data_IF_877250644042
#
_entry.id   IF_877250644042
#
_cell.length_a   1.000
_cell.length_b   1.000
_cell.length_c   1.000
_cell.angle_alpha   90.00
_cell.angle_beta   90.00
_cell.angle_gamma   90.00
#
_symmetry.space_group_name_H-M   'P 1'
#
loop_
_entity.id
_entity.type
_entity.pdbx_description
1 polymer ?
#
# COMPACT_ATOMS: atom_id res chain seq x y z
N UNK A 1 -20.14 -0.53 17.61
CA UNK A 1 -18.35 -0.81 17.20
C UNK A 1 -17.65 0.10 17.73
N UNK A 2 -16.25 -0.26 18.22
CA UNK A 2 -15.44 0.11 19.04
C UNK A 2 -14.40 1.02 17.52
N UNK A 3 -14.62 2.24 17.86
CA UNK A 3 -13.79 2.90 16.21
C UNK A 3 -12.61 2.93 17.46
N UNK A 4 -11.38 2.57 16.55
CA UNK A 4 -10.03 2.95 17.14
C UNK A 4 -8.79 2.32 17.55
N UNK A 5 -9.53 0.83 17.31
CA UNK A 5 -8.49 -0.33 17.78
C UNK A 5 -8.15 -0.91 16.66
N UNK A 6 -8.40 -0.96 15.77
CA UNK A 6 -7.96 -1.78 14.64
C UNK A 6 -7.98 -0.51 13.05
N UNK A 7 -8.43 0.42 12.80
CA UNK A 7 -8.80 1.46 11.89
C UNK A 7 -7.60 2.34 11.26
N UNK A 8 -6.77 1.93 11.43
CA UNK A 8 -5.51 2.16 10.95
C UNK A 8 -5.24 1.62 9.06
N UNK A 9 -5.92 1.70 8.81
CA UNK A 9 -6.68 0.91 7.35
C UNK A 9 -6.71 2.58 6.64
N UNK A 10 -6.71 3.94 7.47
CA UNK A 10 -7.04 4.98 6.90
C UNK A 10 -7.27 5.11 5.42
N UNK A 11 -7.93 4.03 4.29
CA UNK A 11 -8.04 3.88 3.24
C UNK A 11 -9.28 4.34 2.82
N UNK A 12 -8.87 4.92 1.80
CA UNK A 12 -10.28 5.21 1.05
C UNK A 12 -11.08 4.11 1.29
N UNK A 13 -12.36 4.30 1.10
CA UNK A 13 -13.43 2.93 1.20
C UNK A 13 -13.30 2.06 -0.48
N UNK A 14 -12.54 2.65 -1.40
CA UNK A 14 -12.18 2.47 -2.80
C UNK A 14 -11.18 1.49 -2.64
N UNK A 15 -9.97 1.66 -1.76
CA UNK A 15 -8.67 0.92 -1.54
C UNK A 15 -8.88 -0.30 -0.91
N UNK A 16 -8.46 -1.25 -1.81
CA UNK A 16 -8.23 -2.74 -1.20
C UNK A 16 -6.71 -3.30 -1.19
N UNK A 17 -6.29 -3.70 -0.49
CA UNK A 17 -4.86 -4.48 -0.57
C UNK A 17 -4.50 -5.74 -0.04
N UNK A 18 -3.41 -6.38 -0.78
CA UNK A 18 -2.91 -7.53 0.07
C UNK A 18 -1.48 -7.24 -0.12
N UNK A 19 -0.41 -7.76 1.40
CA UNK A 19 0.96 -7.93 1.12
C UNK A 19 1.56 -9.56 0.96
N UNK A 20 2.68 -9.56 1.06
CA UNK A 20 3.48 -10.52 1.39
C UNK A 20 4.54 -10.33 1.10
N UNK A 21 5.72 -10.37 1.91
CA UNK A 21 7.26 -10.03 2.60
C UNK A 21 7.23 -8.55 2.00
N UNK A 22 7.92 -8.92 0.48
CA UNK A 22 8.49 -7.17 -0.30
C UNK A 22 7.46 -7.38 -1.03
N UNK A 23 6.31 -7.55 -0.95
CA UNK A 23 5.40 -7.00 -2.16
C UNK A 23 4.39 -6.89 -1.56
N UNK A 24 3.63 -5.78 -2.53
CA UNK A 24 1.93 -5.22 -1.65
C UNK A 24 1.33 -5.33 -3.46
N UNK A 25 -0.20 -5.44 -3.66
CA UNK A 25 -0.64 -5.28 -4.28
C UNK A 25 -2.20 -4.05 -4.13
N UNK A 26 -2.28 -2.60 -4.46
CA UNK A 26 -2.83 -2.05 -3.86
C UNK A 26 -4.40 -2.04 -5.46
N UNK A 27 -5.54 -2.34 -5.20
CA UNK A 27 -6.34 -2.55 -5.72
C UNK A 27 -7.34 -1.31 -5.74
N UNK A 28 -7.46 -0.04 -6.19
CA UNK A 28 -9.00 1.02 -6.55
C UNK A 28 -9.84 0.83 -6.99
N UNK A 29 -11.14 0.71 -6.64
CA UNK A 29 -12.11 0.88 -7.27
C UNK A 29 -12.88 1.93 -7.26
N UNK A 30 -12.59 3.11 -7.77
CA UNK A 30 -13.53 4.44 -7.56
C UNK A 30 -14.83 4.60 -8.23
N UNK A 31 -15.86 4.63 -7.76
CA UNK A 31 -17.40 4.56 -8.37
C UNK A 31 -17.04 6.12 -9.08
N UNK A 32 -18.10 6.26 -10.60
CA UNK A 32 -18.45 7.01 -11.20
C UNK A 32 -18.58 8.93 -10.11
N UNK A 33 -19.62 8.19 -9.09
CA UNK A 33 -20.67 9.01 -8.20
C UNK A 33 -19.75 8.24 -6.74
N UNK A 34 -19.40 9.38 -5.88
CA UNK A 34 -19.08 8.83 -4.49
C UNK A 34 -20.35 8.74 -3.89
N UNK A 35 -20.49 7.15 -3.28
CA UNK A 35 -21.62 7.40 -2.56
C UNK A 35 -21.78 7.82 -1.13
N UNK A 36 -20.72 8.15 -0.41
CA UNK A 36 -20.51 8.86 0.72
C UNK A 36 -20.25 10.39 0.24
N UNK A 37 -20.67 10.93 -0.89
CA UNK A 37 -20.68 12.87 -1.20
C UNK A 37 -22.19 12.75 -0.47
N UNK A 38 -21.97 13.94 0.49
CA UNK A 38 -22.90 14.62 1.40
C UNK A 38 -23.56 13.86 2.86
N UNK A 39 -22.82 12.79 2.76
CA UNK A 39 -23.18 12.23 4.15
C UNK A 39 -22.62 12.68 5.34
N UNK A 40 -23.16 12.06 6.46
CA UNK A 40 -22.11 12.49 7.62
C UNK A 40 -21.42 11.62 8.33
N UNK A 41 -20.26 11.86 8.57
CA UNK A 41 -19.11 10.97 8.78
C UNK A 41 -18.78 10.38 10.24
N UNK A 42 -19.30 9.06 10.30
CA UNK A 42 -19.48 8.54 11.78
C UNK A 42 -21.01 8.83 12.46
N UNK A 43 -21.03 9.13 14.03
CA UNK A 43 -22.16 9.25 14.78
C UNK A 43 -22.06 10.67 14.83
N UNK A 44 -21.70 11.43 14.80
CA UNK A 44 -21.75 12.35 14.58
C UNK A 44 -22.57 13.74 13.32
N UNK A 45 -23.75 13.78 13.06
CA UNK A 45 -24.76 14.33 12.23
C UNK A 45 -23.81 15.94 11.69
N UNK A 46 -22.96 16.70 12.21
CA UNK A 46 -22.36 17.88 12.21
C UNK A 46 -21.00 17.83 11.02
N UNK A 47 -20.69 16.50 10.99
CA UNK A 47 -19.77 16.35 10.00
C UNK A 47 -20.08 15.73 8.66
N UNK A 48 -20.83 16.49 8.20
CA UNK A 48 -20.89 16.60 6.53
C UNK A 48 -19.66 15.92 5.89
N UNK A 49 -19.55 15.26 5.24
CA UNK A 49 -18.22 14.73 4.60
C UNK A 49 -18.26 15.85 3.29
N UNK A 50 -17.17 16.68 3.06
CA UNK A 50 -16.73 17.47 2.21
C UNK A 50 -15.81 16.72 0.55
N UNK A 51 -16.55 15.46 0.71
CA UNK A 51 -16.01 14.67 -0.48
C UNK A 51 -17.31 15.34 -1.29
N UNK A 52 -16.62 15.73 -3.28
CA UNK A 52 -17.12 15.68 -4.27
C UNK A 52 -17.83 14.79 -4.59
N UNK A 53 -19.61 15.10 -5.06
CA UNK A 53 -19.83 13.94 -5.40
C UNK A 53 -19.32 12.96 -6.89
N UNK A 54 -18.35 13.86 -7.33
CA UNK A 54 -17.73 12.92 -9.21
C UNK A 54 -15.95 12.33 -8.53
N UNK A 55 -16.12 11.71 -7.67
CA UNK A 55 -14.37 11.66 -7.47
C UNK A 55 -13.18 11.50 -8.37
N UNK A 56 -12.08 11.88 -8.20
CA UNK A 56 -11.20 11.89 -9.46
C UNK A 56 -10.46 10.36 -9.39
N UNK A 57 -11.26 9.92 -10.20
CA UNK A 57 -10.29 8.31 -10.88
C UNK A 57 -9.45 8.38 -10.97
N UNK A 58 -8.36 7.91 -9.88
CA UNK A 58 -6.66 8.12 -10.07
C UNK A 58 -6.14 7.64 -9.02
N UNK A 59 -5.10 6.84 -9.32
CA UNK A 59 -4.41 6.46 -7.66
C UNK A 59 -3.10 7.74 -8.14
N UNK A 60 -2.61 7.83 -6.76
CA UNK A 60 -1.57 8.72 -6.54
C UNK A 60 -0.76 8.06 -5.30
N UNK A 61 0.42 8.23 -6.32
CA UNK A 61 1.67 7.53 -5.03
C UNK A 61 2.98 9.49 -5.07
N UNK A 62 2.89 9.61 -3.48
CA UNK A 62 3.60 10.80 -3.30
C UNK A 62 5.16 9.81 -3.35
N UNK A 63 5.99 10.51 -3.63
CA UNK A 63 7.72 10.22 -3.85
C UNK A 63 8.34 11.54 -2.67
N UNK A 64 8.70 11.35 -2.06
CA UNK A 64 9.78 12.49 -1.11
C UNK A 64 10.81 12.77 -2.01
N UNK A 65 11.09 13.76 -2.17
CA UNK A 65 12.09 14.60 -2.95
C UNK A 65 13.46 14.41 -2.25
N UNK A 66 13.68 13.66 -1.20
CA UNK A 66 14.60 12.86 -0.66
C UNK A 66 15.26 11.76 -1.11
N UNK A 67 14.33 11.15 -2.31
CA UNK A 67 14.82 9.80 -2.96
C UNK A 67 16.03 10.44 -3.47
N UNK A 68 17.10 9.63 -3.79
CA UNK A 68 18.60 9.62 -4.12
C UNK A 68 18.70 9.37 -5.96
N UNK A 69 17.70 8.57 -6.31
CA UNK A 69 17.42 8.46 -7.75
C UNK A 69 16.38 8.05 -7.58
N UNK A 70 15.64 8.21 -9.10
CA UNK A 70 14.91 7.25 -9.67
C UNK A 70 14.80 6.91 -11.13
N UNK A 71 14.78 5.55 -11.45
CA UNK A 71 15.11 4.89 -12.58
C UNK A 71 13.11 4.71 -13.29
N UNK A 72 12.48 6.14 -14.62
CA UNK A 72 12.04 4.75 -15.03
C UNK A 72 11.79 4.23 -16.19
N UNK A 73 10.92 3.27 -15.78
CA UNK A 73 11.07 1.57 -16.18
C UNK A 73 10.42 1.17 -17.42
N UNK A 74 9.48 2.55 -17.66
CA UNK A 74 8.62 2.32 -18.76
C UNK A 74 7.14 1.46 -18.20
N UNK A 75 7.61 0.37 -17.17
CA UNK A 75 6.66 -0.39 -16.71
C UNK A 75 6.25 0.34 -15.38
N UNK A 76 6.43 1.38 -14.92
CA UNK A 76 6.30 2.68 -13.65
C UNK A 76 8.16 3.21 -13.45
N UNK A 77 7.57 3.01 -11.96
CA UNK A 77 8.69 3.49 -11.00
C UNK A 77 10.00 2.94 -10.65
N UNK A 78 11.47 2.67 -10.65
CA UNK A 78 11.84 2.16 -9.47
C UNK A 78 12.75 3.18 -8.78
N UNK A 79 12.98 2.96 -7.34
CA UNK A 79 13.29 3.94 -6.48
C UNK A 79 14.37 3.44 -5.41
N UNK A 80 15.36 4.72 -5.55
CA UNK A 80 16.75 4.11 -4.59
C UNK A 80 16.95 5.40 -3.30
N UNK A 81 16.88 4.75 -1.86
CA UNK A 81 17.21 5.30 -0.60
C UNK A 81 18.32 4.65 0.24
N UNK A 82 19.29 5.37 0.40
CA UNK A 82 20.54 4.56 0.73
C UNK A 82 20.63 3.17 -0.21
N UNK A 83 20.15 2.04 1.13
CA UNK A 83 20.66 0.83 0.14
C UNK A 83 18.95 -0.18 0.70
N UNK A 84 18.11 0.85 -0.26
CA UNK A 84 16.75 0.44 -0.14
C UNK A 84 16.34 0.54 -1.34
N UNK A 85 15.52 -0.25 -2.02
CA UNK A 85 15.30 -0.28 -3.38
C UNK A 85 13.58 -0.26 -3.34
N UNK A 86 12.95 0.73 -4.09
CA UNK A 86 11.25 0.78 -4.14
C UNK A 86 11.01 0.43 -5.68
N UNK A 87 9.80 -0.47 -5.61
CA UNK A 87 9.76 -0.46 -7.11
C UNK A 87 8.00 -0.07 -7.28
N UNK A 88 7.48 0.46 -8.15
CA UNK A 88 6.03 1.10 -8.48
C UNK A 88 5.40 0.90 -9.54
N UNK A 89 4.81 0.12 -9.98
CA UNK A 89 4.38 -0.69 -10.91
C UNK A 89 3.09 -0.39 -11.27
N UNK A 90 2.42 0.42 -12.33
CA UNK A 90 1.19 0.07 -12.29
C UNK A 90 0.25 -1.30 -12.61
N UNK A 91 -0.81 -1.19 -11.92
CA UNK A 91 -1.65 -2.66 -12.69
C UNK A 91 -2.12 -2.50 -13.81
N UNK A 92 -2.05 -0.98 -14.25
CA UNK A 92 -2.68 -1.06 -15.88
C UNK A 92 -2.57 0.03 -15.83
N UNK A 93 -2.08 0.56 -17.10
CA UNK A 93 -2.43 1.92 -17.53
C UNK A 93 -0.91 2.41 -17.71
N UNK A 94 -0.63 3.86 -17.80
CA UNK A 94 0.96 4.33 -17.91
C UNK A 94 0.83 4.98 -16.46
N UNK A 95 2.06 5.16 -15.96
CA UNK A 95 2.18 6.03 -15.04
C UNK A 95 3.13 7.14 -15.05
N UNK A 96 2.21 8.42 -14.56
CA UNK A 96 3.24 9.95 -14.85
C UNK A 96 3.61 10.72 -13.72
N UNK A 97 4.68 11.76 -13.99
CA UNK A 97 5.24 12.37 -13.03
C UNK A 97 4.18 13.46 -13.21
N UNK A 98 3.79 14.15 -11.88
CA UNK A 98 3.33 15.32 -11.65
C UNK A 98 3.88 16.25 -10.81
N UNK A 99 3.85 17.60 -10.93
CA UNK A 99 3.77 18.44 -9.57
C UNK A 99 2.92 18.07 -9.13
N UNK A 100 3.36 18.25 -7.48
CA UNK A 100 1.90 18.73 -6.33
C UNK A 100 2.24 19.42 -5.69
N UNK A 101 0.91 20.02 -4.91
CA UNK A 101 1.06 21.22 -3.82
C UNK A 101 2.00 20.85 -2.97
N UNK A 102 2.18 19.63 -2.44
CA UNK A 102 2.48 18.90 -1.00
C UNK A 102 4.06 19.32 -0.97
N UNK A 103 4.72 20.32 -0.49
CA UNK A 103 5.98 20.47 -0.30
C UNK A 103 6.97 19.53 0.17
N UNK A 104 7.98 19.11 -0.69
CA UNK A 104 8.84 18.43 -0.77
C UNK A 104 8.53 17.01 -1.06
N UNK A 105 7.62 17.17 -2.07
CA UNK A 105 7.32 15.99 -2.63
C UNK A 105 6.36 16.24 -4.01
N UNK A 106 7.09 14.97 -5.25
CA UNK A 106 6.51 14.62 -6.25
C UNK A 106 5.73 13.46 -6.74
N UNK A 107 4.15 13.80 -7.79
CA UNK A 107 3.01 12.66 -7.33
C UNK A 107 3.11 11.70 -8.67
N UNK A 108 3.60 10.82 -8.48
CA UNK A 108 3.44 9.37 -9.74
C UNK A 108 1.74 9.13 -9.86
N UNK A 109 1.17 9.41 -11.07
CA UNK A 109 -0.20 9.38 -11.29
C UNK A 109 -0.64 8.11 -11.94
N UNK A 110 -1.93 7.35 -11.52
CA UNK A 110 -1.88 6.42 -12.69
C UNK A 110 -3.83 6.85 -12.79
N UNK A 111 -4.18 7.19 -14.13
CA UNK A 111 -5.52 7.98 -14.38
C UNK A 111 -6.55 6.30 -14.72
N UNK A 112 -7.55 6.09 -14.11
CA UNK A 112 -8.51 5.56 -14.18
C UNK A 112 -9.72 5.32 -12.62
N UNK A 113 -10.39 4.67 -12.96
CA UNK A 113 -11.54 4.24 -12.07
C UNK A 113 -11.29 2.90 -11.13
N UNK A 114 -10.71 2.25 -11.91
CA UNK A 114 -10.67 0.83 -11.85
C UNK A 114 -8.75 0.55 -12.14
N UNK A 115 -8.11 1.11 -11.20
CA UNK A 115 -6.69 1.09 -10.96
C UNK A 115 -5.72 0.70 -9.83
N UNK A 116 -4.39 0.81 -9.74
CA UNK A 116 -3.83 0.42 -8.71
C UNK A 116 -1.97 0.27 -8.90
N UNK A 117 -1.29 -0.47 -8.17
CA UNK A 117 -0.14 -0.09 -8.46
C UNK A 117 0.40 -1.57 -7.79
N UNK A 118 1.22 -2.01 -7.97
CA UNK A 118 2.32 -2.92 -6.96
C UNK A 118 3.70 -2.53 -7.03
N UNK A 119 3.40 -2.72 -5.68
CA UNK A 119 4.91 -1.87 -5.12
C UNK A 119 5.89 -3.18 -4.47
N UNK A 120 7.15 -3.41 -4.60
CA UNK A 120 7.87 -3.90 -4.47
C UNK A 120 9.19 -3.12 -3.37
N UNK A 121 9.84 -3.78 -2.09
CA UNK A 121 10.71 -3.36 -1.94
C UNK A 121 12.25 -4.28 -1.50
N UNK A 122 13.31 -4.26 -1.88
CA UNK A 122 14.43 -5.08 -2.08
C UNK A 122 15.71 -4.38 -1.18
N UNK A 123 16.99 -4.64 -1.25
CA UNK A 123 18.39 -4.16 -0.87
C UNK A 123 18.83 -4.02 -1.77
N UNK A 124 20.02 -3.77 -1.24
CA UNK A 124 21.31 -3.97 -1.92
C UNK A 124 21.79 -4.86 -1.61
N UNK A 125 22.09 -5.76 0.10
CA UNK A 125 22.45 -6.73 -0.10
C UNK A 125 21.85 -8.03 -1.01
N UNK A 126 20.42 -8.18 -0.75
CA UNK A 126 19.13 -9.02 -1.71
C UNK A 126 19.65 -8.66 -3.04
N UNK A 127 19.95 -7.61 -3.97
CA UNK A 127 20.21 -7.57 -5.29
C UNK A 127 21.22 -7.02 -5.73
N UNK A 128 21.93 -6.50 -5.31
CA UNK A 128 23.34 -6.21 -5.49
C UNK A 128 23.69 -5.37 -6.43
N UNK A 129 22.66 -3.86 -6.52
CA UNK A 129 22.48 -2.67 -6.73
C UNK A 129 20.89 -2.61 -7.17
N UNK A 130 20.58 -0.75 -7.58
CA UNK A 130 19.48 -0.53 -8.47
C UNK A 130 19.48 -1.57 -9.72
N UNK A 131 20.36 -1.18 -10.35
CA UNK A 131 20.02 -2.16 -11.81
C UNK A 131 19.63 -3.28 -11.76
N UNK A 132 20.27 -4.46 -10.96
CA UNK A 132 19.69 -5.56 -11.05
C UNK A 132 18.50 -5.70 -10.16
N UNK A 133 18.00 -5.20 -9.22
CA UNK A 133 16.17 -4.53 -8.63
C UNK A 133 15.71 -4.36 -9.97
N UNK A 134 15.63 -3.69 -10.64
CA UNK A 134 15.04 -3.48 -11.79
C UNK A 134 14.80 -4.48 -12.87
N UNK A 135 15.68 -5.20 -13.24
CA UNK A 135 15.95 -6.01 -14.08
C UNK A 135 15.04 -7.20 -13.43
N UNK A 136 14.93 -7.80 -12.22
CA UNK A 136 14.84 -8.66 -11.80
C UNK A 136 12.90 -8.11 -11.54
N UNK A 137 12.78 -7.18 -11.00
CA UNK A 137 10.95 -6.07 -10.52
C UNK A 137 11.08 -6.25 -12.51
N UNK A 138 11.33 -6.41 -13.78
CA UNK A 138 10.76 -6.29 -14.93
C UNK A 138 10.75 -8.11 -15.52
N UNK A 139 11.33 -9.09 -14.64
CA UNK A 139 11.10 -10.36 -15.09
C UNK A 139 9.48 -10.70 -14.20
N UNK A 140 9.05 -10.09 -12.85
CA UNK A 140 8.07 -10.23 -12.32
C UNK A 140 6.90 -10.40 -13.14
N UNK A 141 5.90 -10.98 -13.02
CA UNK A 141 4.55 -11.06 -13.38
C UNK A 141 3.63 -10.73 -13.24
N UNK A 142 3.27 -9.67 -14.02
CA UNK A 142 1.70 -9.23 -13.58
C UNK A 142 0.45 -9.30 -14.37
N UNK A 143 -0.67 -9.92 -13.84
CA UNK A 143 -1.45 -10.35 -14.82
C UNK A 143 -3.15 -9.43 -13.94
N UNK A 144 -3.30 -9.09 -14.74
CA UNK A 144 -4.40 -8.05 -15.06
C UNK A 144 -5.34 -8.61 -15.81
N UNK A 145 -5.51 -9.56 -16.61
CA UNK A 145 -6.55 -9.85 -17.80
C UNK A 145 -7.61 -10.55 -17.06
N UNK A 146 -8.18 -10.37 -15.66
CA UNK A 146 -9.01 -10.74 -15.14
C UNK A 146 -9.50 -9.18 -14.39
N UNK A 147 -9.18 -7.92 -14.24
CA UNK A 147 -8.76 -6.64 -13.89
C UNK A 147 -10.85 -6.30 -13.97
N UNK A 148 -10.83 -6.27 -15.96
CA UNK A 148 -12.33 -5.62 -16.00
C UNK A 148 -13.16 -6.38 -15.69
N UNK A 149 -13.34 -7.56 -15.81
CA UNK A 149 -14.63 -8.34 -15.78
C UNK A 149 -14.54 -8.72 -14.57
N UNK A 150 -13.83 -8.60 -13.87
CA UNK A 150 -13.83 -9.64 -12.32
C UNK A 150 -13.24 -8.88 -11.28
N UNK A 151 -12.24 -7.92 -11.25
CA UNK A 151 -11.74 -6.84 -10.37
C UNK A 151 -10.74 -7.56 -9.97
N UNK A 152 -10.02 -8.74 -10.45
CA UNK A 152 -9.11 -9.43 -9.98
C UNK A 152 -7.51 -9.21 -10.92
N UNK A 153 -6.42 -9.10 -10.08
CA UNK A 153 -5.13 -9.52 -10.49
C UNK A 153 -4.51 -10.44 -9.47
N UNK A 154 -3.39 -10.76 -10.33
CA UNK A 154 -2.51 -11.96 -9.81
C UNK A 154 -1.12 -11.22 -10.36
N UNK A 155 -0.14 -11.19 -9.15
CA UNK A 155 1.36 -10.95 -8.88
C UNK A 155 2.01 -11.85 -8.83
N UNK A 156 3.08 -12.15 -9.35
CA UNK A 156 4.41 -12.89 -8.81
C UNK A 156 5.46 -12.31 -8.48
N UNK A 157 6.01 -12.11 -7.04
CA UNK A 157 6.58 -11.25 -6.64
C UNK A 157 8.43 -11.71 -7.40
N UNK A 158 9.41 -10.57 -7.23
CA UNK A 158 10.80 -10.64 -7.10
C UNK A 158 10.97 -12.06 -6.19
N UNK A 159 10.68 -12.33 -5.33
CA UNK A 159 11.23 -13.78 -4.45
C UNK A 159 9.89 -15.01 -4.84
N UNK A 160 9.33 -14.81 -5.99
CA UNK A 160 8.36 -15.86 -6.31
C UNK A 160 7.26 -15.95 -5.78
N UNK A 161 6.49 -15.63 -4.68
CA UNK A 161 4.97 -15.08 -3.97
C UNK A 161 3.94 -15.00 -5.04
N UNK A 162 3.17 -15.69 -4.79
CA UNK A 162 2.13 -15.18 -5.95
C UNK A 162 0.82 -14.68 -4.67
N UNK A 163 1.28 -13.17 -5.15
CA UNK A 163 -0.43 -12.52 -4.55
C UNK A 163 -1.48 -12.43 -5.64
N UNK A 164 -2.54 -13.39 -5.12
CA UNK A 164 -3.68 -13.42 -6.13
C UNK A 164 -4.88 -12.26 -5.51
N UNK A 165 -5.31 -10.87 -5.79
CA UNK A 165 -6.15 -10.12 -4.97
C UNK A 165 -7.39 -10.42 -6.35
N UNK A 166 -8.40 -10.25 -5.47
CA UNK A 166 -9.87 -10.00 -6.01
C UNK A 166 -10.74 -8.46 -5.30
N UNK A 167 -10.99 -7.31 -5.94
CA UNK A 167 -11.42 -6.49 -5.32
C UNK A 167 -12.90 -6.52 -4.68
N UNK A 168 -13.57 -6.41 -3.77
CA UNK A 168 -15.12 -7.10 -3.49
C UNK A 168 -15.94 -5.22 -3.34
N UNK A 169 -15.89 -4.73 -4.14
CA UNK A 169 -16.55 -3.39 -3.97
C UNK A 169 -16.70 -3.08 -2.32
N UNK A 170 -17.98 -2.43 -1.87
CA UNK A 170 -18.57 -2.19 -0.57
C UNK A 170 -17.12 -2.70 0.61
N UNK A 171 -17.10 -3.91 0.37
CA UNK A 171 -16.26 -4.72 1.36
C UNK A 171 -15.10 -4.32 1.87
N UNK A 172 -14.58 -3.75 2.85
CA UNK A 172 -13.66 -3.05 3.38
C UNK A 172 -12.20 -3.77 2.88
N UNK A 173 -12.27 -5.49 2.47
CA UNK A 173 -11.19 -6.44 3.09
C UNK A 173 -11.17 -7.09 0.98
N UNK A 174 -10.49 -7.16 0.70
CA UNK A 174 -10.42 -7.63 -0.91
C UNK A 174 -10.86 -9.79 -0.26
N UNK A 175 -11.32 -10.13 -1.56
CA UNK A 175 -11.11 -11.55 -1.61
C UNK A 175 -9.18 -11.87 -1.95
N UNK A 176 -8.46 -12.28 -1.10
CA UNK A 176 -6.89 -12.51 -1.36
C UNK A 176 -6.53 -14.06 -0.91
N UNK A 177 -5.39 -14.08 -1.55
CA UNK A 177 -4.74 -15.42 -1.72
C UNK A 177 -2.94 -15.23 -1.25
N UNK A 178 -2.48 -16.15 -1.27
CA UNK A 178 -0.86 -15.90 -1.13
C UNK A 178 -0.27 -17.48 -1.10
N UNK A 179 0.38 -17.77 -2.26
CA UNK A 179 0.77 -18.60 -2.49
C UNK A 179 -0.41 -20.27 -2.95
N UNK A 180 -1.62 -18.99 -2.93
CA UNK A 180 -2.38 -19.99 -3.31
C UNK A 180 -3.61 -20.49 -1.99
N UNK A 181 -3.11 -20.05 -0.74
CA UNK A 181 -3.73 -20.20 0.11
C UNK A 181 -4.44 -18.46 0.46
N UNK A 182 -5.69 -19.24 0.89
CA UNK A 182 -6.28 -18.13 1.79
C UNK A 182 -5.86 -16.87 2.63
N UNK A 183 -6.19 -15.81 2.75
CA UNK A 183 -6.10 -15.03 3.89
C UNK A 183 -7.25 -15.10 4.75
N UNK A 184 -6.80 -15.56 5.86
CA UNK A 184 -6.80 -15.07 7.00
C UNK A 184 -7.07 -13.67 7.73
N UNK A 185 -7.71 -13.03 7.40
CA UNK A 185 -7.34 -11.30 7.63
C UNK A 185 -7.70 -11.10 9.14
N UNK A 186 -8.19 -12.28 10.19
CA UNK A 186 -8.16 -12.26 11.58
C UNK A 186 -7.36 -12.56 12.15
N UNK A 187 -6.10 -12.80 11.33
CA UNK A 187 -4.47 -13.30 12.07
C UNK A 187 -3.69 -12.60 10.90
N UNK A 188 -3.98 -11.97 9.80
CA UNK A 188 -3.57 -11.27 8.98
C UNK A 188 -2.87 -9.87 10.03
N UNK A 189 -1.42 -9.54 9.87
CA UNK A 189 -0.51 -9.10 10.59
C UNK A 189 -0.98 -7.67 9.53
N UNK A 190 -1.33 -6.48 10.18
CA UNK A 190 -1.27 -5.61 9.68
C UNK A 190 -0.30 -4.67 8.96
N UNK A 191 1.02 -4.76 9.91
CA UNK A 191 2.46 -4.55 9.40
C UNK A 191 2.84 -5.34 10.03
N UNK A 192 3.94 -6.25 9.03
CA UNK A 192 5.27 -7.34 9.83
C UNK A 192 6.38 -6.86 9.21
N UNK A 193 7.38 -6.71 9.44
CA UNK A 193 8.43 -6.69 9.20
C UNK A 193 9.59 -7.01 9.88
N UNK A 194 11.32 -7.32 9.57
CA UNK A 194 12.40 -7.52 10.67
C UNK A 194 12.20 -6.12 11.67
N UNK A 195 11.79 -5.22 11.20
CA UNK A 195 11.91 -4.19 12.55
C UNK A 195 10.56 -3.86 12.46
N UNK A 196 9.58 -4.08 11.88
CA UNK A 196 7.66 -3.53 12.54
C UNK A 196 7.26 -4.75 12.91
N UNK A 197 6.92 -5.37 14.09
CA UNK A 197 5.94 -6.20 14.59
C UNK A 197 4.53 -5.30 15.15
N UNK A 198 3.23 -5.95 14.31
CA UNK A 198 2.08 -5.65 15.18
C UNK A 198 1.43 -6.65 15.58
N UNK A 199 1.22 -6.86 16.89
CA UNK A 199 0.52 -8.36 17.44
C UNK A 199 -0.46 -7.52 18.18
N UNK A 200 -2.11 -7.87 18.63
CA UNK A 200 -3.01 -7.76 19.52
C UNK A 200 -2.67 -6.08 19.88
N UNK A 201 -2.65 -5.33 19.09
CA UNK A 201 -3.10 -3.65 19.66
C UNK A 201 -2.00 -3.69 20.05
N UNK A 202 -0.78 -4.11 20.00
CA UNK A 202 0.74 -3.34 20.08
C UNK A 202 1.48 -3.24 19.13
N UNK A 203 2.16 -2.00 18.38
CA UNK A 203 3.38 -2.17 17.91
C UNK A 203 4.80 -1.90 18.52
N UNK A 204 5.45 -2.57 17.90
CA UNK A 204 6.87 -2.66 17.69
C UNK A 204 7.74 -2.47 17.03
N UNK A 205 8.83 -1.45 17.34
CA UNK A 205 9.67 -1.09 16.05
C UNK A 205 10.89 -1.24 16.59
N UNK A 206 11.85 -1.93 15.97
CA UNK A 206 13.37 -1.81 16.16
C UNK A 206 14.11 -1.99 15.04
N UNK A 207 15.00 -1.35 14.98
CA UNK A 207 16.40 -1.21 13.77
C UNK A 207 17.75 -1.70 14.35
N UNK A 208 17.70 -2.18 15.18
CA UNK A 208 18.72 -2.72 15.95
C UNK A 208 19.89 -2.22 16.98
N UNK A 209 19.27 -0.64 16.54
CA UNK A 209 19.99 0.29 17.78
C UNK A 209 19.15 1.40 18.38
N UNK A 210 17.67 1.29 17.93
CA UNK A 210 16.69 2.15 18.93
C UNK A 210 15.59 0.99 18.75
N UNK A 211 14.96 0.67 19.81
CA UNK A 211 13.41 0.25 19.71
C UNK A 211 12.57 0.85 20.41
N UNK A 212 11.20 1.25 19.96
CA UNK A 212 10.42 1.90 20.73
C UNK A 212 8.92 1.23 20.33
N UNK A 213 8.06 0.89 21.67
CA UNK A 213 6.69 -0.05 21.65
C UNK A 213 5.65 1.34 21.41
N UNK A 214 4.58 0.96 21.31
CA UNK A 214 3.19 1.87 21.22
C UNK A 214 2.12 0.62 21.54
N UNK A 215 1.39 1.09 22.67
CA UNK A 215 0.40 0.04 22.90
C UNK A 215 -0.76 0.65 23.06
N UNK A 216 -1.77 0.59 22.48
CA UNK A 216 -3.26 0.57 22.49
C UNK A 216 -3.77 0.18 23.02
N UNK A 217 -3.66 -0.67 24.08
CA UNK A 217 -4.65 -1.33 25.01
C UNK A 217 -5.21 -0.71 26.18
N UNK A 218 -4.39 0.30 26.41
CA UNK A 218 -4.47 0.91 27.49
C UNK A 218 -5.73 2.14 27.35
N UNK A 219 -6.28 2.98 28.17
CA UNK A 219 -6.87 4.36 27.98
C UNK A 219 -5.80 5.20 27.42
N UNK A 220 -4.51 5.59 27.72
CA UNK A 220 -3.29 6.03 26.89
C UNK A 220 -3.28 5.34 26.12
N UNK A 221 -2.24 6.56 25.17
CA UNK A 221 -1.09 5.18 24.33
C UNK A 221 0.36 5.30 24.66
N UNK A 222 0.98 4.66 25.05
CA UNK A 222 1.89 4.60 25.72
C UNK A 222 3.19 4.45 24.70
N UNK A 223 4.60 5.52 24.67
CA UNK A 223 5.39 5.25 23.64
C UNK A 223 6.65 5.06 24.78
N UNK A 224 7.35 4.16 24.89
CA UNK A 224 8.29 3.44 25.24
C UNK A 224 9.52 3.22 24.43
N UNK A 225 10.90 3.52 24.90
CA UNK A 225 12.35 3.61 24.09
C UNK A 225 12.43 2.37 25.15
N UNK A 226 13.06 1.79 24.37
CA UNK A 226 13.48 -0.08 24.75
C UNK A 226 14.87 0.44 24.37
N UNK A 227 15.85 0.79 24.99
CA UNK A 227 17.18 0.91 24.77
C UNK A 227 18.13 -0.04 24.17
N UNK A 228 18.91 0.46 23.66
CA UNK A 228 20.05 -0.85 22.89
C UNK A 228 19.95 -1.94 23.45
N UNK A 229 19.71 -2.89 22.39
CA UNK A 229 20.10 -3.70 22.25
C UNK A 229 21.61 -4.63 23.06
#
# INVERSE_FOLDING_TARGET
ARLGLDDWSGTSPFLQTVHWENAAVLLLDVPERDPYAGQAVGSNEKWTSDRPEQPYGRFHTYVPETVEEVVDTGMGACLRVGQVYVSIRPVRGEATWEATGRVGYRRLVIEGNLVGAVVEVGSEEEYGGLAAFVEQVGAASLDDSALVSSRRVVYTSTRGHVLDIQHRGEEWRPAAKVNGAAIDYAKWPMCESAYVRREGGVMEVEDGESAFRVDWRGEEVERREIGKC
#
